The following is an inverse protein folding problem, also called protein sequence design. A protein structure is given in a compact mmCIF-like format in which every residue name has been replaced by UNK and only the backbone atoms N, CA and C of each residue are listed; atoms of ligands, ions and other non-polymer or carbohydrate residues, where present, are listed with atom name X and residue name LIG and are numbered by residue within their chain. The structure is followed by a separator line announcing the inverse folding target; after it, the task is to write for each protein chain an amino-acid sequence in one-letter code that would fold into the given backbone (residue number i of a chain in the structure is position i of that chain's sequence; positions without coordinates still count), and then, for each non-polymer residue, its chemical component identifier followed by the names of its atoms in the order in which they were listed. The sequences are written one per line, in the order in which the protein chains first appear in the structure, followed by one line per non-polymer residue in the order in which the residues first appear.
data_IF_267947484331
#
_entry.id   IF_267947484331
#
_cell.length_a   1.000
_cell.length_b   1.000
_cell.length_c   1.000
_cell.angle_alpha   90.00
_cell.angle_beta   90.00
_cell.angle_gamma   90.00
#
_symmetry.space_group_name_H-M   'P 1'
#
loop_
_entity.id
_entity.type
_entity.pdbx_description
1 polymer ?
#
# COMPACT_ATOMS: atom_id res chain seq x y z
N UNK A 1 -0.47 -12.99 18.39
CA UNK A 1 0.70 -12.21 19.80
C UNK A 1 1.88 -11.70 18.71
N UNK A 2 2.28 -10.31 18.47
CA UNK A 2 3.61 -10.34 17.87
C UNK A 2 4.60 -10.13 18.48
N UNK A 3 5.65 -11.06 18.19
CA UNK A 3 7.02 -10.72 18.96
C UNK A 3 8.02 -10.47 18.01
N UNK A 4 9.16 -10.52 18.02
CA UNK A 4 10.47 -9.59 17.64
C UNK A 4 11.05 -11.06 17.59
N UNK A 5 11.51 -11.58 15.93
CA UNK A 5 12.62 -12.27 15.54
C UNK A 5 13.87 -12.28 15.85
N UNK A 6 15.21 -12.83 16.00
CA UNK A 6 16.55 -12.44 16.26
C UNK A 6 17.10 -11.63 15.40
N UNK A 7 16.64 -11.31 14.06
CA UNK A 7 16.83 -10.17 13.10
C UNK A 7 16.11 -8.83 13.24
N UNK A 8 15.13 -8.76 14.23
CA UNK A 8 14.26 -7.86 14.45
C UNK A 8 13.25 -7.55 13.30
N UNK A 9 12.73 -8.62 13.04
CA UNK A 9 11.27 -9.02 12.03
C UNK A 9 10.23 -9.13 12.97
N UNK A 10 9.41 -8.96 12.51
CA UNK A 10 7.96 -8.88 12.99
C UNK A 10 7.69 -10.63 12.77
N UNK A 11 7.43 -11.41 13.71
CA UNK A 11 7.19 -13.14 13.94
C UNK A 11 5.68 -12.49 14.78
N UNK A 12 4.42 -12.99 13.58
CA UNK A 12 3.21 -13.40 14.33
C UNK A 12 3.06 -14.77 14.86
N UNK A 13 2.29 -14.76 16.13
CA UNK A 13 2.00 -16.08 16.63
C UNK A 13 0.64 -16.21 17.39
N UNK A 14 0.05 -17.23 16.75
CA UNK A 14 -1.23 -17.69 17.73
C UNK A 14 -1.35 -17.80 18.80
N UNK A 15 -2.25 -17.37 19.87
CA UNK A 15 -2.16 -17.34 21.12
C UNK A 15 -3.34 -17.43 22.02
N UNK A 16 -3.83 -18.06 23.05
CA UNK A 16 -4.70 -17.82 24.01
C UNK A 16 -5.66 -19.52 23.36
N UNK A 17 -5.61 -20.25 23.51
CA UNK A 17 -5.57 -21.65 23.09
C UNK A 17 -6.77 -22.03 24.02
N UNK A 18 -7.32 -21.59 24.93
CA UNK A 18 -7.73 -21.59 25.98
C UNK A 18 -9.50 -22.36 25.57
N UNK A 19 -9.78 -21.73 24.67
CA UNK A 19 -11.15 -22.30 24.33
C UNK A 19 -11.02 -22.90 22.80
N UNK A 20 -9.71 -23.33 22.56
CA UNK A 20 -9.55 -23.98 21.22
C UNK A 20 -10.30 -25.25 21.40
N UNK A 21 -10.66 -25.86 20.33
CA UNK A 21 -11.30 -27.56 20.55
C UNK A 21 -11.06 -28.14 18.98
N UNK A 22 -9.78 -28.87 19.33
CA UNK A 22 -10.04 -29.85 17.80
C UNK A 22 -11.44 -30.49 17.73
N UNK A 23 -11.59 -30.60 16.50
CA UNK A 23 -12.68 -31.26 15.95
C UNK A 23 -12.32 -32.27 14.59
N UNK A 24 -13.06 -33.59 14.73
CA UNK A 24 -12.53 -34.24 13.81
C UNK A 24 -13.60 -33.71 12.63
N UNK A 25 -13.57 -34.25 11.36
CA UNK A 25 -13.98 -34.14 10.19
C UNK A 25 -15.34 -34.31 9.97
N UNK A 26 -16.29 -33.41 9.51
CA UNK A 26 -17.76 -33.12 9.84
C UNK A 26 -17.76 -33.02 11.16
N UNK A 27 -17.25 -32.65 12.36
CA UNK A 27 -17.48 -32.83 13.40
C UNK A 27 -18.59 -31.36 13.67
N UNK A 28 -19.59 -31.17 14.41
CA UNK A 28 -20.08 -30.20 15.12
C UNK A 28 -19.99 -29.39 16.43
N UNK A 29 -20.55 -28.74 16.53
CA UNK A 29 -20.22 -28.28 18.41
C UNK A 29 -21.17 -27.34 18.29
N UNK A 30 -21.59 -26.86 19.46
CA UNK A 30 -22.62 -25.71 20.22
C UNK A 30 -22.29 -25.06 21.40
N UNK A 31 -20.55 -25.22 21.49
CA UNK A 31 -19.80 -24.22 22.77
C UNK A 31 -19.81 -22.82 21.94
N UNK A 32 -20.07 -21.90 22.66
CA UNK A 32 -19.60 -20.46 21.89
C UNK A 32 -19.01 -19.86 23.13
N UNK A 33 -18.18 -19.45 22.48
CA UNK A 33 -16.87 -18.51 23.02
C UNK A 33 -16.60 -17.53 21.71
N UNK A 34 -16.10 -16.29 22.14
CA UNK A 34 -15.50 -15.05 21.45
C UNK A 34 -15.91 -13.67 21.73
N UNK A 35 -15.33 -12.68 20.98
CA UNK A 35 -15.57 -11.36 20.94
C UNK A 35 -17.45 -11.07 19.83
N UNK A 36 -18.11 -10.42 20.76
CA UNK A 36 -19.51 -10.39 19.83
C UNK A 36 -18.92 -9.71 18.57
N UNK A 37 -18.58 -9.18 18.26
CA UNK A 37 -18.28 -7.98 17.08
C UNK A 37 -17.28 -9.33 15.97
N UNK A 38 -17.19 -10.32 15.95
CA UNK A 38 -16.03 -11.21 15.25
C UNK A 38 -17.01 -12.44 15.38
N UNK A 39 -17.80 -12.87 16.36
CA UNK A 39 -18.84 -13.83 15.92
C UNK A 39 -19.62 -14.13 14.37
N UNK A 40 -19.37 -15.00 13.99
CA UNK A 40 -20.42 -15.22 12.88
C UNK A 40 -21.92 -15.25 13.18
N UNK A 41 -22.72 -14.56 12.24
CA UNK A 41 -24.25 -14.18 12.80
C UNK A 41 -25.07 -15.60 13.13
N UNK A 42 -25.04 -16.65 12.90
CA UNK A 42 -25.40 -17.69 13.15
C UNK A 42 -25.14 -17.87 14.66
N UNK A 43 -23.68 -18.19 15.09
CA UNK A 43 -22.83 -17.75 16.16
C UNK A 43 -23.52 -16.64 16.99
N UNK A 44 -23.50 -15.43 16.51
CA UNK A 44 -24.13 -14.43 17.40
C UNK A 44 -25.40 -14.15 17.50
N UNK A 45 -26.43 -14.87 16.72
CA UNK A 45 -27.85 -14.99 17.03
C UNK A 45 -28.00 -15.87 18.52
N UNK A 46 -27.06 -17.41 18.60
CA UNK A 46 -27.13 -18.19 19.98
C UNK A 46 -26.30 -16.92 20.69
N UNK A 47 -25.52 -16.74 21.08
CA UNK A 47 -24.80 -16.10 21.82
C UNK A 47 -25.06 -15.21 22.56
N UNK A 48 -25.59 -14.19 21.46
CA UNK A 48 -25.42 -12.79 21.92
C UNK A 48 -27.22 -12.41 21.86
N UNK A 49 -28.01 -13.17 20.81
CA UNK A 49 -29.49 -12.95 20.91
C UNK A 49 -30.47 -13.81 21.49
N UNK A 50 -29.95 -15.14 22.05
CA UNK A 50 -30.31 -16.49 22.86
C UNK A 50 -31.15 -16.40 22.19
N UNK A 51 -31.36 -16.83 20.74
CA UNK A 51 -31.83 -17.65 20.18
C UNK A 51 -31.80 -18.96 19.86
N UNK A 52 -33.09 -19.76 19.86
CA UNK A 52 -32.72 -21.26 20.17
C UNK A 52 -31.87 -21.81 18.81
N UNK A 53 -30.82 -22.70 19.04
CA UNK A 53 -29.82 -23.07 18.15
C UNK A 53 -31.12 -24.26 17.03
N UNK A 54 -30.85 -23.33 15.80
CA UNK A 54 -31.18 -24.19 14.36
C UNK A 54 -30.31 -25.30 13.98
N UNK A 55 -29.19 -25.02 14.04
CA UNK A 55 -28.37 -25.59 13.07
C UNK A 55 -27.22 -25.76 13.75
N UNK A 56 -26.57 -27.12 14.36
CA UNK A 56 -24.94 -26.78 14.45
C UNK A 56 -24.36 -26.44 13.77
N UNK A 57 -22.87 -25.97 14.37
CA UNK A 57 -21.84 -25.06 13.78
C UNK A 57 -20.89 -26.03 13.18
N UNK A 58 -20.53 -25.46 12.45
CA UNK A 58 -18.67 -26.12 11.31
C UNK A 58 -17.59 -25.21 12.04
N UNK A 59 -16.46 -25.71 11.92
CA UNK A 59 -15.23 -24.69 11.90
C UNK A 59 -15.51 -23.59 11.12
N UNK A 60 -15.78 -23.77 10.29
CA UNK A 60 -16.26 -22.76 9.17
C UNK A 60 -16.79 -21.10 9.96
N UNK A 61 -17.33 -21.32 10.77
CA UNK A 61 -17.25 -19.68 11.24
C UNK A 61 -16.23 -19.26 11.88
N UNK A 62 -15.10 -19.47 12.04
CA UNK A 62 -14.01 -19.34 12.07
C UNK A 62 -13.35 -18.88 11.32
N UNK A 63 -13.79 -19.17 10.11
CA UNK A 63 -13.64 -18.18 8.57
C UNK A 63 -13.94 -17.02 8.39
N UNK A 64 -15.79 -16.74 9.36
CA UNK A 64 -16.27 -15.31 9.63
C UNK A 64 -15.20 -14.30 10.33
N UNK A 65 -14.76 -15.09 11.41
CA UNK A 65 -13.57 -14.27 12.46
C UNK A 65 -12.58 -13.70 11.70
N UNK A 66 -12.01 -14.55 11.04
CA UNK A 66 -10.67 -14.41 10.36
C UNK A 66 -10.91 -13.30 9.41
N UNK A 67 -12.15 -12.98 9.01
CA UNK A 67 -12.24 -12.21 8.16
C UNK A 67 -12.42 -11.09 8.74
N UNK A 68 -13.07 -10.55 9.56
CA UNK A 68 -13.42 -9.75 10.80
C UNK A 68 -11.96 -9.29 11.08
N UNK A 69 -11.06 -9.89 11.54
CA UNK A 69 -9.72 -9.81 12.13
C UNK A 69 -9.02 -8.91 10.63
N UNK A 70 -8.75 -9.31 9.90
CA UNK A 70 -8.06 -9.08 8.66
C UNK A 70 -9.06 -7.70 7.97
N UNK A 71 -9.91 -7.82 7.80
CA UNK A 71 -10.68 -6.38 7.57
C UNK A 71 -10.19 -5.47 8.92
N UNK A 72 -10.58 -5.67 10.56
CA UNK A 72 -10.09 -4.53 11.40
C UNK A 72 -8.78 -4.30 11.75
N UNK A 73 -7.76 -5.50 10.86
CA UNK A 73 -6.31 -5.18 11.11
C UNK A 73 -5.85 -3.99 10.20
N UNK A 74 -6.63 -4.14 8.94
CA UNK A 74 -6.24 -3.38 7.88
C UNK A 74 -6.82 -1.89 7.88
N UNK A 75 -8.03 -1.69 8.75
CA UNK A 75 -8.59 -0.79 8.68
C UNK A 75 -8.15 0.43 10.03
N UNK A 76 -8.53 -0.65 10.67
CA UNK A 76 -8.48 0.13 11.98
C UNK A 76 -9.49 0.25 12.87
N UNK A 77 -10.94 -0.27 12.22
CA UNK A 77 -11.79 -0.17 12.47
C UNK A 77 -13.07 -2.02 12.00
N UNK A 78 -14.13 -1.88 12.57
CA UNK A 78 -14.79 -3.45 12.83
C UNK A 78 -15.38 -2.99 11.02
N UNK A 79 -15.81 -4.34 10.50
CA UNK A 79 -16.29 -3.92 9.37
C UNK A 79 -18.03 -3.56 9.53
N UNK A 80 -18.66 -4.39 10.26
CA UNK A 80 -20.31 -3.79 10.39
C UNK A 80 -20.31 -2.82 11.69
N UNK A 81 -20.49 -1.69 12.08
CA UNK A 81 -21.11 -0.75 12.82
C UNK A 81 -22.36 -0.07 12.53
N UNK A 82 -23.54 -0.86 13.41
CA UNK A 82 -24.69 -0.61 13.74
C UNK A 82 -24.64 1.38 14.77
N UNK A 83 -25.34 1.51 14.13
CA UNK A 83 -25.95 2.85 15.15
C UNK A 83 -26.27 2.27 16.24
N UNK A 84 -25.12 3.45 17.52
CA UNK A 84 -25.29 2.68 18.53
C UNK A 84 -24.04 1.43 19.24
N UNK A 85 -23.63 0.54 17.96
CA UNK A 85 -22.41 -0.15 18.58
C UNK A 85 -23.11 -0.94 18.75
N UNK A 86 -22.29 -1.93 20.41
CA UNK A 86 -22.85 -2.93 21.16
C UNK A 86 -24.46 -3.04 21.41
N UNK A 87 -24.65 -2.09 21.80
CA UNK A 87 -26.03 -1.37 22.17
C UNK A 87 -27.21 -2.08 21.74
N UNK A 88 -27.12 -2.01 19.90
CA UNK A 88 -27.97 -1.97 18.96
C UNK A 88 -27.89 -3.91 18.32
N UNK A 89 -27.71 -4.36 19.14
CA UNK A 89 -27.72 -5.54 18.70
C UNK A 89 -28.14 -6.28 18.09
N UNK A 90 -29.66 -5.77 18.03
CA UNK A 90 -30.56 -6.35 16.70
C UNK A 90 -30.37 -6.54 15.28
N UNK A 91 -30.02 -4.61 15.42
CA UNK A 91 -29.52 -4.12 13.98
C UNK A 91 -28.05 -4.96 13.70
N UNK A 92 -27.24 -5.25 14.50
CA UNK A 92 -25.64 -5.83 14.05
C UNK A 92 -26.27 -7.27 13.63
N UNK A 93 -26.90 -7.86 13.88
CA UNK A 93 -27.36 -9.51 13.64
C UNK A 93 -28.17 -8.97 11.86
N UNK A 94 -29.27 -8.40 11.45
CA UNK A 94 -29.82 -7.85 10.87
C UNK A 94 -28.51 -7.19 9.70
N UNK A 95 -27.58 -6.46 10.08
CA UNK A 95 -26.64 -5.90 9.51
C UNK A 95 -25.92 -7.64 8.70
N UNK A 96 -25.50 -8.14 9.52
CA UNK A 96 -24.49 -9.63 8.96
C UNK A 96 -25.26 -10.17 8.52
N UNK A 97 -26.88 -10.63 8.52
CA UNK A 97 -27.69 -11.57 7.56
C UNK A 97 -27.60 -11.24 6.88
N UNK A 98 -28.65 -10.42 6.36
CA UNK A 98 -29.25 -9.67 4.99
C UNK A 98 -28.18 -9.00 4.40
N UNK A 99 -27.08 -9.00 4.81
CA UNK A 99 -25.82 -8.04 3.73
C UNK A 99 -26.17 -9.04 2.38
N UNK A 100 -26.00 -8.53 1.24
CA UNK A 100 -25.61 -9.05 -0.12
C UNK A 100 -24.21 -9.66 -0.41
N UNK A 101 -24.48 -10.66 -0.96
CA UNK A 101 -22.63 -11.77 -1.04
C UNK A 101 -22.18 -10.75 -1.17
N UNK A 102 -20.67 -10.81 -1.43
CA UNK A 102 -19.31 -10.47 -1.60
C UNK A 102 -19.64 -8.23 -0.88
N UNK A 103 -20.52 -7.88 0.04
CA UNK A 103 -20.43 -6.91 0.74
C UNK A 103 -19.64 -7.21 1.83
N UNK A 104 -18.49 -6.49 1.87
CA UNK A 104 -17.31 -6.63 3.19
C UNK A 104 -17.34 -5.92 3.95
N UNK A 105 -18.28 -4.68 4.04
CA UNK A 105 -18.57 -3.67 5.49
C UNK A 105 -19.98 -3.45 4.98
N UNK A 106 -20.50 -3.24 6.46
CA UNK A 106 -22.03 -1.85 6.33
C UNK A 106 -21.71 -0.94 8.13
N UNK A 107 -22.05 0.23 7.34
CA UNK A 107 -21.82 1.33 8.42
C UNK A 107 -23.45 1.91 8.30
N UNK A 108 -23.59 2.38 9.98
CA UNK A 108 -25.20 2.91 9.87
C UNK A 108 -24.64 4.23 10.87
N UNK A 109 -24.89 5.34 10.49
CA UNK A 109 -24.96 6.83 10.68
C UNK A 109 -25.89 7.15 10.98
N UNK A 110 -25.83 8.30 12.18
CA UNK A 110 -26.56 9.51 12.25
C UNK A 110 -28.01 9.34 13.19
N UNK A 111 -29.02 7.77 12.99
CA UNK A 111 -29.50 7.08 13.63
C UNK A 111 -29.80 5.88 13.29
N UNK A 112 -30.40 5.13 14.38
CA UNK A 112 -31.05 4.14 14.31
C UNK A 112 -32.03 3.58 12.94
N UNK A 113 -32.45 4.38 12.38
CA UNK A 113 -33.43 4.56 11.36
C UNK A 113 -32.46 5.02 9.51
N UNK A 114 -31.18 5.00 9.98
CA UNK A 114 -30.84 5.55 9.10
C UNK A 114 -30.28 4.38 7.82
N UNK A 115 -30.41 4.80 6.56
CA UNK A 115 -30.28 3.67 5.78
C UNK A 115 -28.78 3.03 5.87
N UNK A 116 -28.54 1.29 5.80
CA UNK A 116 -27.19 1.13 6.14
C UNK A 116 -26.26 1.40 4.49
N UNK A 117 -24.72 2.03 5.02
CA UNK A 117 -24.08 2.27 4.03
C UNK A 117 -23.33 0.75 3.63
N UNK A 118 -23.22 0.18 2.52
CA UNK A 118 -22.54 -0.70 2.46
C UNK A 118 -21.47 -0.79 1.20
N UNK A 119 -20.32 -1.29 1.70
CA UNK A 119 -19.20 -1.35 0.73
C UNK A 119 -18.79 -2.92 0.07
N UNK A 120 -18.37 -2.72 -0.88
CA UNK A 120 -17.39 -4.51 -1.40
C UNK A 120 -16.14 -3.89 -1.85
N UNK A 121 -15.35 -2.62 -0.84
CA UNK A 121 -14.14 -2.12 -1.01
C UNK A 121 -13.87 -1.75 0.14
N UNK A 122 -12.86 -1.43 0.14
CA UNK A 122 -11.67 -1.10 1.73
C UNK A 122 -11.70 0.38 1.60
N UNK A 123 -12.09 1.05 2.35
CA UNK A 123 -12.34 1.91 2.86
C UNK A 123 -10.80 3.09 2.23
N UNK A 124 -10.98 3.78 1.27
CA UNK A 124 -9.67 4.56 0.64
C UNK A 124 -8.90 5.30 1.51
N UNK A 125 -9.02 5.82 2.81
CA UNK A 125 -7.91 5.86 3.98
C UNK A 125 -7.45 4.46 4.26
N UNK A 126 -7.42 3.37 3.70
CA UNK A 126 -6.90 2.20 4.32
C UNK A 126 -5.01 2.27 3.61
N UNK A 127 -4.14 1.97 4.63
CA UNK A 127 -2.82 2.36 3.95
C UNK A 127 -2.06 0.79 3.01
N UNK A 128 -3.40 0.00 3.33
CA UNK A 128 -3.03 -1.05 2.20
C UNK A 128 -2.63 -0.45 0.79
N UNK A 129 -1.08 -1.57 0.11
CA UNK A 129 -0.49 -1.02 -1.14
C UNK A 129 -1.85 -1.23 -2.02
N UNK A 130 -1.71 -0.89 -2.72
CA UNK A 130 -2.99 -0.56 -4.11
C UNK A 130 -3.12 -2.03 -5.04
N UNK A 131 -1.36 -2.50 -5.15
CA UNK A 131 -1.41 -3.63 -5.91
C UNK A 131 -2.14 -4.99 -4.68
N UNK A 132 -1.85 -4.92 -3.31
CA UNK A 132 -2.56 -5.71 -2.64
C UNK A 132 -4.43 -5.77 -2.19
N UNK A 133 -4.67 -4.33 -2.52
CA UNK A 133 -5.95 -4.18 -2.17
C UNK A 133 -7.12 -5.17 -2.98
N UNK A 134 -7.06 -5.73 -4.20
CA UNK A 134 -8.37 -6.22 -4.76
C UNK A 134 -7.86 -7.52 -4.33
N UNK A 135 -6.54 -8.49 -4.15
CA UNK A 135 -6.32 -9.94 -3.11
C UNK A 135 -7.16 -9.63 -1.95
N UNK A 136 -6.79 -8.79 -0.92
CA UNK A 136 -7.48 -8.46 0.20
C UNK A 136 -9.19 -8.71 0.11
N UNK A 137 -9.32 -7.53 -0.78
CA UNK A 137 -10.99 -7.45 -0.49
C UNK A 137 -11.51 -8.71 -1.02
N UNK A 138 -11.32 -9.25 -2.11
CA UNK A 138 -11.67 -11.05 -3.06
C UNK A 138 -11.38 -11.91 -1.53
N UNK A 139 -10.36 -11.67 -0.83
CA UNK A 139 -10.07 -12.73 0.12
C UNK A 139 -11.52 -12.11 1.24
N UNK A 140 -11.75 -11.03 1.51
CA UNK A 140 -12.15 -10.87 2.94
C UNK A 140 -14.06 -11.19 2.23
N UNK A 141 -14.50 -10.80 0.89
CA UNK A 141 -15.73 -11.26 0.12
C UNK A 141 -16.39 -12.82 0.30
N UNK A 142 -14.68 -13.49 0.22
CA UNK A 142 -14.95 -14.92 0.60
C UNK A 142 -15.25 -15.25 1.79
N UNK A 143 -14.84 -14.60 2.89
CA UNK A 143 -14.40 -15.11 4.23
C UNK A 143 -16.11 -14.05 5.29
N UNK A 144 -16.33 -12.99 4.66
CA UNK A 144 -17.82 -12.36 5.22
C UNK A 144 -18.57 -12.21 4.71
N UNK A 145 -19.05 -13.87 4.49
CA UNK A 145 -19.93 -14.20 4.06
C UNK A 145 -20.79 -14.89 4.75
N UNK A 146 -22.38 -14.75 5.12
CA UNK A 146 -22.98 -14.97 5.96
C UNK A 146 -23.94 -16.76 5.06
N UNK A 147 -24.08 -16.62 4.08
CA UNK A 147 -24.58 -18.06 3.72
C UNK A 147 -23.34 -19.10 3.46
N UNK A 148 -23.25 -20.04 4.30
CA UNK A 148 -21.96 -20.87 4.80
C UNK A 148 -22.13 -21.53 3.15
N UNK A 149 -22.75 -21.47 2.61
CA UNK A 149 -22.83 -22.48 1.25
C UNK A 149 -21.82 -21.54 -0.14
N UNK A 150 -21.87 -20.63 0.56
CA UNK A 150 -21.19 -19.38 -0.28
C UNK A 150 -19.99 -19.12 -0.29
N UNK A 151 -19.71 -19.63 1.61
CA UNK A 151 -18.36 -19.11 2.52
C UNK A 151 -17.16 -19.63 1.64
N UNK A 152 -16.01 -19.42 1.85
CA UNK A 152 -15.32 -20.30 1.34
C UNK A 152 -14.36 -21.17 1.97
N UNK A 153 -14.15 -22.62 1.75
CA UNK A 153 -13.52 -23.45 2.15
C UNK A 153 -12.30 -22.32 3.11
N UNK A 154 -11.79 -23.67 4.32
CA UNK A 154 -10.18 -23.65 5.00
C UNK A 154 -9.33 -23.81 3.70
N UNK A 155 -9.55 -24.62 2.74
CA UNK A 155 -8.49 -24.83 1.63
C UNK A 155 -8.34 -23.75 0.53
N UNK A 156 -9.72 -23.05 0.44
CA UNK A 156 -9.74 -22.14 -0.32
C UNK A 156 -9.13 -20.68 0.15
N UNK A 157 -9.39 -20.42 1.46
CA UNK A 157 -8.77 -19.42 2.14
C UNK A 157 -6.84 -19.59 2.17
N UNK A 158 -6.41 -20.83 2.41
CA UNK A 158 -4.87 -21.12 2.55
C UNK A 158 -4.18 -21.04 1.33
N UNK A 159 -4.70 -21.73 0.38
CA UNK A 159 -4.54 -21.71 -1.26
C UNK A 159 -4.57 -20.23 -1.73
N UNK A 160 -5.30 -19.31 -1.13
CA UNK A 160 -5.38 -18.11 -1.41
C UNK A 160 -4.17 -17.24 -0.57
N UNK A 161 -4.50 -17.15 0.55
CA UNK A 161 -3.39 -16.47 1.59
C UNK A 161 -1.91 -16.68 0.76
N UNK A 162 -1.65 -18.46 0.51
CA UNK A 162 -0.29 -18.56 0.50
C UNK A 162 -0.22 -17.87 -1.07
N UNK A 163 -0.82 -18.03 -2.20
CA UNK A 163 -0.95 -17.35 -3.38
C UNK A 163 -0.41 -15.52 -3.49
N UNK A 164 -1.10 -15.24 -2.52
CA UNK A 164 -0.76 -13.54 -2.04
C UNK A 164 0.95 -13.40 -0.97
N UNK A 165 1.24 -14.29 -0.29
CA UNK A 165 2.54 -14.49 0.44
C UNK A 165 3.93 -14.69 -0.56
N UNK A 166 3.63 -15.41 -1.33
CA UNK A 166 4.07 -16.15 -2.73
C UNK A 166 4.15 -14.86 -3.69
N UNK A 167 3.58 -13.54 -3.83
CA UNK A 167 3.92 -12.95 -4.85
C UNK A 167 5.32 -11.86 -4.85
N UNK A 168 5.89 -11.97 -6.11
CA UNK A 168 7.30 -11.17 -5.37
C UNK A 168 7.19 -9.80 -5.31
N UNK A 169 7.97 -8.91 -4.14
CA UNK A 169 7.25 -7.33 -3.98
C UNK A 169 8.21 -7.07 -4.51
N UNK A 170 8.13 -6.02 -5.47
CA UNK A 170 9.16 -5.16 -6.05
C UNK A 170 8.47 -3.77 -5.46
N UNK A 171 9.48 -3.28 -4.66
CA UNK A 171 9.77 -1.86 -4.30
C UNK A 171 10.13 -0.74 -5.32
N UNK A 172 9.15 0.42 -5.83
CA UNK A 172 8.45 1.34 -6.93
C UNK A 172 9.08 2.55 -6.31
N UNK A 173 9.71 3.96 -6.38
CA UNK A 173 9.85 4.87 -6.21
C UNK A 173 9.33 5.95 -7.16
N UNK A 174 8.29 6.56 -7.58
CA UNK A 174 7.52 7.36 -8.44
C UNK A 174 8.08 8.29 -7.98
N UNK A 175 8.99 9.15 -8.82
CA UNK A 175 10.19 10.03 -8.77
C UNK A 175 9.09 11.51 -8.92
N UNK A 176 8.02 11.78 -9.92
CA UNK A 176 6.95 12.78 -9.71
C UNK A 176 6.21 12.83 -8.93
N UNK A 177 5.51 11.96 -8.58
CA UNK A 177 4.30 11.70 -7.20
C UNK A 177 4.85 11.98 -5.90
N UNK A 178 6.67 11.77 -5.69
CA UNK A 178 6.92 11.05 -4.32
C UNK A 178 6.71 10.09 -3.72
N UNK A 179 6.10 8.91 -4.07
CA UNK A 179 4.98 7.94 -4.07
C UNK A 179 5.95 6.47 -3.87
N UNK A 180 6.20 5.68 -2.34
CA UNK A 180 6.93 4.63 -2.96
C UNK A 180 6.11 3.52 -2.59
N UNK A 181 6.04 3.07 -4.02
CA UNK A 181 4.83 1.72 -3.84
C UNK A 181 5.65 0.62 -3.92
N UNK A 182 4.45 -0.33 -3.93
CA UNK A 182 4.81 -2.06 -3.42
C UNK A 182 3.80 -2.35 -4.33
N UNK A 183 4.62 -3.55 -5.76
CA UNK A 183 4.13 -3.71 -6.53
C UNK A 183 4.33 -4.93 -6.90
N UNK A 184 2.79 -5.56 -6.14
CA UNK A 184 2.76 -7.33 -6.14
C UNK A 184 2.52 -8.14 -7.37
N UNK A 185 3.59 -9.03 -8.01
CA UNK A 185 3.71 -9.55 -9.17
C UNK A 185 3.40 -11.11 -8.56
N UNK A 186 2.92 -11.80 -9.55
CA UNK A 186 3.20 -13.11 -9.49
C UNK A 186 4.45 -13.18 -10.08
N UNK A 187 5.72 -14.16 -9.54
CA UNK A 187 6.86 -14.70 -9.33
C UNK A 187 7.15 -14.90 -11.40
N UNK A 188 6.43 -15.52 -11.51
CA UNK A 188 6.15 -16.28 -13.15
C UNK A 188 6.08 -15.28 -13.96
N UNK A 189 5.40 -13.96 -13.68
CA UNK A 189 5.39 -12.64 -14.83
C UNK A 189 6.37 -11.71 -14.95
N UNK A 190 6.22 -11.53 -16.11
CA UNK A 190 7.18 -10.77 -17.41
C UNK A 190 7.72 -9.07 -17.11
N UNK A 191 8.54 -8.85 -17.24
CA UNK A 191 8.62 -7.23 -17.20
C UNK A 191 7.27 -6.40 -17.42
N UNK A 192 6.59 -6.82 -18.10
CA UNK A 192 5.59 -6.20 -19.57
C UNK A 192 4.46 -6.06 -18.28
N UNK A 193 4.58 -7.42 -17.56
CA UNK A 193 2.99 -7.56 -16.53
C UNK A 193 3.53 -6.57 -15.53
N UNK A 194 4.78 -6.63 -14.80
CA UNK A 194 5.15 -5.57 -13.92
C UNK A 194 4.61 -4.49 -14.29
N UNK A 195 5.47 -3.62 -15.19
CA UNK A 195 4.60 -2.07 -15.97
C UNK A 195 3.12 -2.31 -15.84
N UNK A 196 2.50 -3.07 -16.44
CA UNK A 196 0.81 -3.02 -15.81
C UNK A 196 0.54 -2.65 -14.93
N UNK A 197 1.14 -3.54 -13.88
CA UNK A 197 0.91 -3.54 -12.55
C UNK A 197 1.19 -2.18 -12.14
N UNK A 198 2.64 -1.30 -12.35
CA UNK A 198 2.87 0.10 -12.05
C UNK A 198 2.02 0.99 -12.82
N UNK A 199 1.50 0.93 -13.67
CA UNK A 199 0.52 2.04 -14.81
C UNK A 199 -0.58 1.52 -14.12
N UNK A 200 -1.51 0.26 -13.87
CA UNK A 200 -2.36 0.71 -12.77
C UNK A 200 -2.16 1.47 -11.61
N UNK A 201 -1.20 1.19 -10.53
CA UNK A 201 -1.15 1.83 -9.51
C UNK A 201 -0.46 3.74 -9.64
N UNK A 202 -0.18 4.32 -10.73
CA UNK A 202 0.37 5.03 -10.83
C UNK A 202 -0.26 5.96 -12.07
N UNK A 203 -1.06 5.18 -13.02
CA UNK A 203 -1.85 6.09 -14.57
C UNK A 203 -1.19 6.38 -15.41
N UNK A 204 0.60 5.68 -15.22
CA UNK A 204 1.52 6.18 -15.90
C UNK A 204 1.28 4.87 -17.29
N UNK A 205 1.29 4.95 -18.20
CA UNK A 205 1.22 3.84 -19.24
C UNK A 205 2.50 3.29 -19.65
N UNK A 206 2.84 1.53 -19.84
CA UNK A 206 3.60 1.03 -20.07
C UNK A 206 5.15 1.86 -20.62
N UNK A 207 4.51 2.44 -22.12
CA UNK A 207 5.58 3.23 -23.32
C UNK A 207 6.24 4.57 -22.07
N UNK A 208 5.78 5.09 -21.13
CA UNK A 208 5.81 6.26 -20.90
C UNK A 208 6.24 6.22 -19.46
N UNK A 209 6.74 4.95 -19.36
CA UNK A 209 7.85 4.07 -17.67
C UNK A 209 9.21 4.58 -17.89
N UNK A 210 9.81 5.12 -17.32
CA UNK A 210 11.53 4.88 -17.31
C UNK A 210 11.92 4.66 -16.17
N UNK A 211 12.59 3.24 -15.73
CA UNK A 211 12.77 2.14 -14.67
C UNK A 211 14.38 2.49 -14.19
N UNK A 212 14.85 3.03 -13.46
CA UNK A 212 16.44 2.85 -12.85
C UNK A 212 16.85 2.00 -11.43
N UNK A 213 17.50 1.23 -11.74
CA UNK A 213 17.82 0.35 -10.91
C UNK A 213 19.49 0.47 -10.59
N UNK A 214 20.04 0.90 -9.40
CA UNK A 214 21.49 1.24 -9.40
C UNK A 214 21.94 1.96 -10.48
N UNK A 215 21.64 2.75 -10.80
CA UNK A 215 21.84 4.07 -11.40
C UNK A 215 21.95 3.92 -13.04
N UNK A 216 21.11 2.57 -13.16
CA UNK A 216 21.26 1.94 -14.66
C UNK A 216 19.89 1.97 -14.98
N UNK A 217 19.63 1.81 -16.54
CA UNK A 217 18.03 1.78 -17.08
C UNK A 217 18.32 0.23 -16.73
N UNK A 218 16.78 0.16 -15.86
CA UNK A 218 16.23 -1.08 -15.82
C UNK A 218 15.57 -1.64 -16.68
N UNK A 219 15.91 -2.83 -17.81
CA UNK A 219 14.77 -3.23 -18.76
C UNK A 219 15.03 -4.44 -19.08
N UNK A 220 14.72 -5.61 -17.89
CA UNK A 220 15.25 -6.95 -18.42
C UNK A 220 14.55 -7.35 -19.88
N UNK A 221 15.16 -8.25 -20.07
CA UNK A 221 14.84 -9.29 -21.52
C UNK A 221 13.73 -9.83 -21.00
N UNK A 222 12.39 -10.17 -21.95
CA UNK A 222 11.17 -10.54 -22.17
C UNK A 222 11.18 -11.69 -21.25
N UNK A 223 12.19 -12.61 -21.44
CA UNK A 223 12.22 -13.88 -20.69
C UNK A 223 12.39 -13.97 -19.03
N UNK A 224 12.93 -12.89 -18.79
CA UNK A 224 12.97 -12.85 -17.37
C UNK A 224 11.82 -12.60 -16.62
N UNK A 225 11.79 -13.49 -15.76
CA UNK A 225 10.86 -13.42 -14.72
C UNK A 225 10.92 -12.64 -14.06
N UNK A 226 9.78 -12.08 -13.41
CA UNK A 226 10.21 -11.15 -11.81
C UNK A 226 10.76 -11.67 -10.65
N UNK A 227 10.49 -13.03 -10.78
CA UNK A 227 11.32 -13.51 -9.57
C UNK A 227 12.88 -13.66 -9.32
N UNK A 228 13.38 -13.21 -10.91
CA UNK A 228 14.52 -12.85 -10.50
C UNK A 228 14.71 -11.66 -11.06
N UNK A 229 14.42 -10.67 -10.88
CA UNK A 229 14.13 -9.58 -10.43
C UNK A 229 15.41 -9.43 -9.12
N UNK A 230 16.17 -7.91 -9.32
CA UNK A 230 17.18 -8.11 -8.21
C UNK A 230 16.06 -7.46 -6.93
N UNK A 231 16.63 -8.11 -5.70
CA UNK A 231 15.95 -7.38 -4.58
C UNK A 231 15.92 -5.80 -4.47
N UNK A 232 14.85 -5.51 -3.86
CA UNK A 232 14.60 -4.28 -3.77
C UNK A 232 13.88 -3.88 -2.51
N UNK A 233 14.20 -2.59 -1.86
CA UNK A 233 13.40 -2.21 -0.51
C UNK A 233 12.96 -1.16 -0.74
N UNK A 234 12.53 -0.58 0.74
CA UNK A 234 11.91 0.82 -0.05
C UNK A 234 13.55 1.62 0.50
N UNK A 235 14.45 1.28 1.07
CA UNK A 235 15.80 2.13 0.61
C UNK A 235 16.58 2.30 -0.60
N UNK A 236 16.00 1.07 -0.97
CA UNK A 236 16.25 0.49 -2.39
C UNK A 236 15.67 0.46 -3.66
N UNK A 237 14.38 1.35 -3.62
CA UNK A 237 13.72 1.00 -4.65
C UNK A 237 13.89 1.08 -6.20
N UNK A 238 13.54 0.68 -7.06
CA UNK A 238 13.54 0.75 -8.68
C UNK A 238 13.02 2.43 -8.81
N UNK A 239 13.54 3.00 -9.47
CA UNK A 239 13.33 4.63 -9.74
C UNK A 239 12.42 4.65 -10.88
N UNK A 240 11.19 5.30 -10.87
CA UNK A 240 10.30 5.21 -11.67
C UNK A 240 10.14 6.43 -12.39
N UNK A 241 10.39 7.28 -13.61
CA UNK A 241 10.62 8.63 -14.18
C UNK A 241 9.54 8.20 -15.09
N UNK A 242 8.90 9.47 -15.44
CA UNK A 242 7.85 9.55 -16.26
C UNK A 242 8.79 9.93 -17.98
N UNK A 243 8.03 9.39 -19.12
CA UNK A 243 8.75 10.01 -19.98
C UNK A 243 8.22 11.26 -20.51
N UNK A 244 8.72 12.44 -20.91
CA UNK A 244 7.96 13.79 -21.92
C UNK A 244 7.29 14.48 -20.78
N UNK A 245 7.20 14.48 -19.23
CA UNK A 245 7.30 14.90 -18.01
C UNK A 245 7.02 16.58 -18.03
N UNK A 246 5.60 16.99 -18.05
CA UNK A 246 5.46 18.07 -18.41
C UNK A 246 5.30 19.66 -17.36
N UNK A 247 6.27 18.93 -16.25
CA UNK A 247 6.14 19.54 -14.97
C UNK A 247 5.16 20.07 -13.88
N UNK A 248 3.85 19.41 -14.02
CA UNK A 248 2.26 19.75 -13.70
C UNK A 248 2.37 18.62 -12.67
N UNK A 249 2.54 18.43 -11.36
CA UNK A 249 1.82 17.40 -10.39
C UNK A 249 1.01 18.29 -9.50
N UNK A 250 -0.44 17.29 -9.24
CA UNK A 250 -1.30 17.36 -8.29
C UNK A 250 -0.32 17.07 -7.09
N UNK A 251 -0.18 17.99 -5.99
CA UNK A 251 0.62 17.29 -4.88
C UNK A 251 -1.14 16.70 -4.01
N UNK A 252 -0.63 16.04 -3.53
CA UNK A 252 -1.73 15.26 -2.36
C UNK A 252 -1.25 15.79 -0.65
N UNK A 253 -2.08 16.62 -0.59
CA UNK A 253 -1.61 17.25 1.09
C UNK A 253 -1.87 16.02 2.21
N UNK A 254 -1.10 16.19 2.80
CA UNK A 254 -0.91 15.34 3.72
C UNK A 254 -1.85 15.41 4.86
N UNK A 255 -3.13 14.36 4.97
CA UNK A 255 -3.47 15.04 6.05
C UNK A 255 -3.21 14.72 7.05
N UNK A 256 -2.73 16.02 8.20
CA UNK A 256 -2.53 16.10 9.22
C UNK A 256 -3.53 14.90 10.41
N UNK A 257 -2.89 14.16 11.42
CA UNK A 257 -3.92 13.62 12.49
C UNK A 257 -4.16 14.83 13.71
N UNK A 258 -5.62 14.55 13.81
CA UNK A 258 -6.06 15.25 14.55
C UNK A 258 -5.66 14.67 16.13
N UNK A 259 -5.07 15.92 17.24
CA UNK A 259 -4.69 15.81 18.00
C UNK A 259 -5.92 16.23 19.00
N UNK A 260 -6.26 15.37 20.16
CA UNK A 260 -7.15 15.86 21.18
C UNK A 260 -7.16 17.03 21.64
N UNK A 261 -7.59 17.74 21.76
CA UNK A 261 -8.17 19.30 22.76
C UNK A 261 -7.75 18.40 24.53
N UNK A 262 -6.87 19.32 24.93
CA UNK A 262 -6.53 18.51 26.36
C UNK A 262 -7.71 19.85 27.33
N UNK A 263 -8.41 18.88 28.38
CA UNK A 263 -9.51 19.71 28.76
C UNK A 263 -8.85 20.18 30.58
N UNK A 264 -9.34 21.33 30.61
CA UNK A 264 -8.90 22.12 31.71
C UNK A 264 -8.88 21.55 33.16
N UNK A 265 -10.02 20.57 33.34
CA UNK A 265 -10.68 19.90 34.44
C UNK A 265 -9.85 18.46 34.25
N UNK A 266 -9.27 17.73 35.43
CA UNK A 266 -8.99 16.33 35.54
C UNK A 266 -10.14 15.46 35.22
N UNK A 267 -10.05 14.69 34.43
CA UNK A 267 -11.21 13.61 34.41
C UNK A 267 -10.64 12.26 33.77
N UNK A 268 -10.50 10.99 34.91
CA UNK A 268 -9.65 10.07 34.20
C UNK A 268 -10.94 9.59 32.94
N UNK A 269 -12.47 9.28 33.00
CA UNK A 269 -12.63 9.20 31.97
C UNK A 269 -12.13 9.76 30.39
N UNK A 270 -12.33 11.31 30.76
CA UNK A 270 -11.97 11.63 29.47
C UNK A 270 -10.45 11.78 29.32
N UNK A 271 -9.69 11.71 30.35
CA UNK A 271 -8.39 11.60 30.09
C UNK A 271 -7.73 10.89 29.59
N UNK A 272 -7.82 9.63 30.00
CA UNK A 272 -7.40 8.48 29.60
C UNK A 272 -7.49 7.96 28.02
N UNK A 273 -8.72 8.11 27.53
CA UNK A 273 -9.05 8.13 25.72
C UNK A 273 -8.25 9.32 25.08
N UNK A 274 -7.98 10.36 25.91
CA UNK A 274 -7.78 11.76 25.08
C UNK A 274 -6.01 10.93 25.16
N UNK A 275 -5.23 10.57 25.78
CA UNK A 275 -3.78 10.65 26.51
C UNK A 275 -3.97 9.06 24.78
N UNK A 276 -4.63 8.31 25.02
CA UNK A 276 -4.61 7.08 24.13
C UNK A 276 -4.29 7.79 22.57
N UNK A 277 -5.23 8.48 22.38
CA UNK A 277 -5.48 9.28 21.04
C UNK A 277 -3.82 9.82 20.77
N UNK A 278 -3.70 10.92 21.86
CA UNK A 278 -2.57 11.43 21.39
C UNK A 278 -1.25 10.68 21.31
N UNK A 279 -1.12 9.76 21.85
CA UNK A 279 -0.17 8.53 21.75
C UNK A 279 -0.13 7.91 20.34
N UNK A 280 -1.41 7.74 19.85
CA UNK A 280 -1.61 7.43 18.38
C UNK A 280 -0.93 8.49 17.42
N UNK A 281 -1.69 9.44 17.82
CA UNK A 281 -1.48 11.03 17.05
C UNK A 281 0.04 11.22 16.98
N UNK A 282 1.04 11.09 17.98
CA UNK A 282 2.70 11.39 18.02
C UNK A 282 3.30 10.26 17.22
N UNK A 283 2.83 9.12 17.01
CA UNK A 283 2.92 7.96 16.85
C UNK A 283 3.05 8.17 15.02
N UNK A 284 1.96 8.57 14.77
CA UNK A 284 1.48 8.88 13.06
C UNK A 284 2.49 9.88 12.59
N UNK A 285 2.64 11.05 13.21
CA UNK A 285 3.19 12.09 13.27
C UNK A 285 5.20 11.32 13.14
N UNK A 286 5.46 10.90 13.88
CA UNK A 286 6.53 9.68 13.89
C UNK A 286 6.97 9.35 12.47
N UNK A 287 5.81 8.18 12.47
CA UNK A 287 6.07 7.38 11.04
C UNK A 287 6.17 8.76 10.00
N UNK A 288 5.17 9.44 9.74
CA UNK A 288 5.23 10.89 8.64
C UNK A 288 7.12 11.38 8.21
N UNK A 289 7.26 11.74 9.81
CA UNK A 289 8.62 12.36 9.63
C UNK A 289 9.49 11.74 9.03
N UNK A 290 9.55 10.04 9.33
CA UNK A 290 10.58 9.15 9.07
C UNK A 290 10.29 8.98 7.45
N UNK A 291 8.92 8.64 6.46
CA UNK A 291 8.70 8.80 5.45
C UNK A 291 8.72 9.76 5.00
N UNK A 292 8.88 11.24 5.47
CA UNK A 292 9.31 12.29 4.50
C UNK A 292 10.53 12.79 4.58
N UNK A 293 11.71 12.10 5.30
CA UNK A 293 13.19 11.90 5.42
C UNK A 293 14.14 10.52 4.30
N UNK A 294 13.05 9.79 4.64
CA UNK A 294 13.02 8.36 3.22
C UNK A 294 12.53 8.88 2.04
N UNK A 295 11.59 9.79 1.43
CA UNK A 295 11.17 10.32 0.53
C UNK A 295 12.09 11.13 -0.12
N UNK A 296 13.08 11.92 0.62
CA UNK A 296 14.17 13.41 0.40
C UNK A 296 15.71 12.88 -0.10
N UNK A 297 16.03 11.21 0.79
CA UNK A 297 16.76 10.76 0.46
C UNK A 297 16.38 10.16 -0.95
N UNK A 298 15.52 9.47 -0.91
CA UNK A 298 15.27 8.81 -2.60
C UNK A 298 15.20 9.98 -3.53
N UNK A 299 14.83 11.01 -3.43
CA UNK A 299 15.01 12.31 -4.66
C UNK A 299 16.18 12.45 -4.76
N UNK A 300 17.11 12.66 -4.03
CA UNK A 300 18.71 12.70 -4.16
C UNK A 300 19.40 11.19 -5.17
N UNK A 301 18.89 9.96 -4.14
CA UNK A 301 19.71 9.30 -5.09
C UNK A 301 18.71 9.41 -6.71
N UNK A 302 17.67 9.26 -6.83
CA UNK A 302 17.02 9.35 -7.85
C UNK A 302 17.71 10.37 -9.10
N UNK A 303 17.84 12.09 -8.57
CA UNK A 303 18.36 13.01 -9.47
C UNK A 303 20.42 12.36 -9.88
N UNK A 304 20.61 11.87 -8.71
CA UNK A 304 22.06 11.35 -8.86
C UNK A 304 22.63 10.31 -10.27
N UNK A 305 21.40 9.62 -10.06
CA UNK A 305 21.09 8.27 -10.77
C UNK A 305 20.77 8.16 -12.00
N UNK A 306 19.91 9.20 -12.20
CA UNK A 306 19.28 9.99 -13.85
C UNK A 306 20.66 10.45 -14.45
N UNK A 307 21.17 11.83 -13.69
CA UNK A 307 22.62 12.79 -14.13
C UNK A 307 23.23 11.44 -14.63
N UNK A 308 23.90 10.76 -13.83
CA UNK A 308 25.11 9.24 -13.61
C UNK A 308 24.51 8.65 -15.51
N UNK A 309 23.47 8.41 -15.51
CA UNK A 309 22.57 7.86 -17.04
C UNK A 309 22.96 9.17 -17.81
N UNK A 310 22.59 10.37 -17.68
CA UNK A 310 22.94 11.26 -18.89
C UNK A 310 24.50 11.45 -19.35
N UNK A 311 25.18 11.79 -18.00
CA UNK A 311 26.49 11.58 -18.51
C UNK A 311 26.86 10.57 -19.35
N UNK A 312 26.67 9.49 -18.87
CA UNK A 312 27.39 8.10 -19.64
C UNK A 312 27.11 7.79 -20.93
N UNK A 313 25.34 8.57 -21.43
CA UNK A 313 25.12 8.23 -22.94
C UNK A 313 25.78 9.33 -23.59
N UNK A 314 25.91 10.80 -22.98
CA UNK A 314 26.71 11.88 -23.39
C UNK A 314 27.83 11.09 -23.97
N UNK A 315 29.13 10.33 -22.90
CA UNK A 315 30.06 10.09 -23.46
C UNK A 315 29.98 9.10 -24.56
N UNK A 316 29.40 7.74 -24.52
CA UNK A 316 28.82 7.12 -25.48
C UNK A 316 28.23 7.78 -27.09
N UNK A 317 27.75 8.89 -27.04
CA UNK A 317 27.71 9.67 -28.15
C UNK A 317 29.07 10.33 -28.86
N UNK A 318 29.58 10.79 -27.75
CA UNK A 318 30.90 11.82 -27.95
C UNK A 318 31.96 10.72 -28.92
N UNK A 319 32.24 9.18 -27.83
CA UNK A 319 32.99 8.23 -28.75
C UNK A 319 32.57 7.81 -30.24
N UNK A 320 31.42 8.19 -30.01
CA UNK A 320 30.58 7.33 -31.69
C UNK A 320 30.85 8.30 -32.62
N UNK A 321 30.44 9.93 -32.47
CA UNK A 321 30.99 10.46 -33.06
C UNK A 321 32.69 10.55 -33.63
N UNK A 322 33.43 10.60 -32.88
CA UNK A 322 34.65 10.73 -32.67
C UNK A 322 35.22 9.52 -33.68
N UNK A 323 34.61 8.48 -33.41
CA UNK A 323 34.95 7.46 -34.13
C UNK A 323 34.03 7.10 -35.69
N UNK A 324 33.16 7.92 -36.13
CA UNK A 324 32.98 8.50 -37.50
C UNK A 324 33.20 9.49 -38.32
N UNK A 325 34.79 10.07 -37.84
CA UNK A 325 35.63 10.78 -38.39
C UNK A 325 34.58 12.07 -38.44
N UNK A 326 33.70 12.63 -37.82
CA UNK A 326 33.13 13.74 -38.38
C UNK A 326 33.78 14.88 -37.16
N UNK A 327 34.28 16.08 -38.31
CA UNK A 327 34.92 17.36 -37.89
C UNK A 327 33.43 17.50 -37.28
N UNK A 328 32.86 18.23 -36.12
CA UNK A 328 31.80 18.21 -35.56
C UNK A 328 32.31 19.39 -34.25
N UNK A 329 33.20 20.35 -34.05
CA UNK A 329 32.74 21.07 -33.43
C UNK A 329 32.02 21.89 -32.89
N UNK A 330 30.80 22.11 -33.58
CA UNK A 330 29.89 22.83 -33.04
C UNK A 330 28.93 21.42 -32.22
N UNK A 331 29.06 20.16 -32.35
CA UNK A 331 28.30 19.10 -31.29
C UNK A 331 28.84 18.61 -30.74
N UNK A 332 30.45 18.91 -30.35
CA UNK A 332 31.02 18.39 -29.24
C UNK A 332 30.75 19.88 -28.45
N UNK A 333 30.85 21.01 -28.80
CA UNK A 333 30.39 22.41 -28.01
C UNK A 333 29.14 21.91 -27.32
N UNK A 334 28.05 21.26 -28.16
CA UNK A 334 26.66 21.06 -27.58
C UNK A 334 26.37 19.91 -26.86
N UNK A 335 27.44 19.13 -26.75
CA UNK A 335 27.30 18.16 -25.88
C UNK A 335 28.22 18.03 -24.51
N UNK A 336 29.01 19.12 -24.54
CA UNK A 336 29.34 19.94 -23.30
C UNK A 336 28.86 21.12 -22.83
N UNK A 337 27.74 21.61 -23.59
CA UNK A 337 26.87 22.28 -22.71
C UNK A 337 26.24 21.86 -22.35
N UNK A 338 25.51 20.29 -22.45
CA UNK A 338 24.80 19.52 -22.06
C UNK A 338 24.88 19.00 -20.78
N UNK A 339 26.07 18.45 -20.90
CA UNK A 339 26.97 18.17 -19.48
C UNK A 339 27.37 18.93 -18.49
N UNK A 340 27.59 20.83 -19.13
CA UNK A 340 27.41 21.64 -17.78
C UNK A 340 26.02 21.77 -17.22
N UNK A 341 24.76 21.71 -18.01
CA UNK A 341 23.75 21.99 -17.90
C UNK A 341 22.97 20.95 -16.98
N UNK A 342 23.61 19.41 -17.07
CA UNK A 342 23.12 18.52 -15.77
C UNK A 342 24.14 18.87 -14.97
N UNK A 343 25.19 19.52 -14.54
CA UNK A 343 25.85 19.79 -13.79
C UNK A 343 25.46 20.97 -12.88
N UNK A 344 24.59 21.98 -13.62
CA UNK A 344 24.05 23.06 -12.99
C UNK A 344 22.26 22.61 -12.76
N UNK A 345 21.82 21.54 -13.06
CA UNK A 345 20.89 21.33 -12.35
C UNK A 345 21.05 20.17 -11.11
N UNK A 346 22.18 19.49 -10.98
CA UNK A 346 22.85 18.98 -10.31
C UNK A 346 22.95 19.80 -8.71
N UNK A 347 23.35 20.66 -9.03
CA UNK A 347 24.06 21.99 -8.38
C UNK A 347 22.62 22.57 -7.52
N UNK A 348 21.68 22.75 -8.80
CA UNK A 348 20.47 23.36 -8.37
C UNK A 348 19.75 22.39 -7.32
N UNK A 349 19.64 20.85 -7.40
CA UNK A 349 19.23 20.11 -6.32
C UNK A 349 20.17 20.06 -5.21
N UNK A 350 20.96 20.57 -5.06
CA UNK A 350 21.73 21.13 -3.89
C UNK A 350 21.53 21.94 -3.06
N UNK A 351 20.91 22.80 -4.31
CA UNK A 351 20.52 24.64 -3.49
C UNK A 351 19.53 24.29 -2.17
N UNK A 352 18.71 23.50 -3.27
CA UNK A 352 17.29 23.34 -3.10
C UNK A 352 16.93 22.18 -2.02
N UNK A 353 18.26 21.29 -1.89
CA UNK A 353 18.49 20.47 -0.37
C UNK A 353 18.79 21.66 0.97
N UNK A 354 19.78 22.67 0.42
CA UNK A 354 20.16 23.25 1.63
C UNK A 354 18.88 24.59 2.18
N UNK A 355 17.55 24.35 1.21
CA UNK A 355 16.59 25.24 1.23
C UNK A 355 15.61 24.35 2.03
N UNK A 356 15.62 23.22 2.68
CA UNK A 356 14.69 22.64 3.26
C UNK A 356 13.61 23.13 3.83
N UNK A 357 12.97 24.04 3.69
CA UNK A 357 11.61 24.24 4.17
C UNK A 357 10.53 24.02 2.92
N UNK A 358 9.88 22.75 2.84
CA UNK A 358 8.57 22.41 2.56
C UNK A 358 8.40 22.58 1.23
N UNK A 359 9.25 22.84 0.03
CA UNK A 359 8.01 22.99 -1.12
C UNK A 359 8.46 22.25 -2.24
N UNK A 360 7.45 21.12 -2.48
CA UNK A 360 7.52 20.18 -3.14
C UNK A 360 7.42 20.37 -4.48
N UNK A 361 6.82 22.06 -4.63
CA UNK A 361 7.08 22.43 -6.17
C UNK A 361 8.18 22.49 -6.94
N UNK A 362 9.20 22.79 -6.28
CA UNK A 362 10.89 22.97 -6.42
C UNK A 362 11.16 22.21 -6.94
N UNK A 363 11.16 21.26 -6.40
CA UNK A 363 11.58 19.41 -6.82
C UNK A 363 11.07 18.90 -7.94
N UNK A 364 9.14 19.47 -8.22
CA UNK A 364 9.00 18.75 -9.80
C UNK A 364 10.01 19.68 -10.74
N UNK A 365 9.88 21.01 -10.55
CA UNK A 365 10.50 21.79 -11.47
C UNK A 365 12.37 21.54 -11.59
N UNK A 366 12.90 20.36 -10.95
CA UNK A 366 13.77 19.96 -11.11
C UNK A 366 13.55 18.59 -11.96
N UNK A 367 13.04 18.02 -11.91
CA UNK A 367 11.97 16.44 -12.79
C UNK A 367 12.04 17.29 -13.88
N UNK A 368 11.03 18.37 -14.08
CA UNK A 368 10.66 18.74 -15.59
C UNK A 368 12.08 19.34 -16.00
N UNK A 369 12.94 20.30 -15.48
CA UNK A 369 14.37 19.75 -16.03
C UNK A 369 15.18 19.06 -16.75
N UNK A 370 15.21 17.99 -15.85
CA UNK A 370 15.76 17.04 -16.20
C UNK A 370 15.01 16.31 -17.46
N UNK A 371 13.78 16.00 -17.40
CA UNK A 371 13.01 15.75 -18.29
C UNK A 371 13.27 16.26 -19.80
N UNK A 372 13.18 17.61 -19.68
CA UNK A 372 13.83 18.55 -20.51
C UNK A 372 14.92 18.29 -21.38
N UNK A 373 16.00 18.39 -20.77
CA UNK A 373 17.35 17.83 -20.71
C UNK A 373 17.70 16.37 -21.47
N UNK A 374 16.69 15.31 -21.32
CA UNK A 374 16.42 14.00 -21.85
C UNK A 374 15.88 14.23 -23.13
N UNK A 375 15.12 15.05 -23.33
CA UNK A 375 14.29 15.26 -24.39
C UNK A 375 15.23 15.85 -25.75
N UNK A 376 15.81 16.70 -25.18
CA UNK A 376 16.89 17.42 -25.98
C UNK A 376 18.00 16.78 -26.32
N UNK A 377 18.32 15.57 -25.77
CA UNK A 377 19.13 14.40 -26.21
C UNK A 377 18.87 13.41 -26.93
N UNK A 378 17.01 13.06 -26.92
CA UNK A 378 16.67 12.57 -27.86
C UNK A 378 16.53 12.92 -29.18
N UNK A 379 16.55 13.60 -29.55
CA UNK A 379 15.97 14.77 -30.70
C UNK A 379 17.29 15.20 -31.60
N UNK A 380 18.46 14.98 -31.01
CA UNK A 380 19.75 15.17 -31.36
C UNK A 380 20.41 13.76 -31.61
#
# INVERSE_FOLDING_TARGET
MCCFGPDGSSVYKLADFGAARELAEGENFVSIYGTEEYLHPDVYERAVLRQPLVRPFTASVDLWSIGVTLYHAATGVLPFRPYGGRRNRCTMHQMTTLKASGIISGVQRGSENAPIEWSRELPKTTQISQGLRHDVEEMLAGLLESDMSKMWSFKSFFDNAQAIVNKTVVDVFYVVTSQLLKIYVDPTHSFAEFQENVAIQTSLQSPHQIHVLDGVIFYPDSSVHCSAFPETSPDTPIFLFKKNFDGTVSPVAPVAPTVPQVQTKYSLGSDAPATKRSIAALFCLKRKQEMLLLIQTLHDKAVKAFTQIIKDEGKLLTDHLTKLEIPNKILLASLESLASRADAVLHLGRVYQCQANGNKTKLVRVCGDIQHLWDDIALK
#
